data_IF_214965141593
#
_entry.id   IF_214965141593
#
_cell.length_a   1.000
_cell.length_b   1.000
_cell.length_c   1.000
_cell.angle_alpha   90.00
_cell.angle_beta   90.00
_cell.angle_gamma   90.00
#
_symmetry.space_group_name_H-M   'P 1'
#
loop_
_entity.id
_entity.type
_entity.pdbx_description
1 polymer ?
#
# COMPACT_ATOMS: atom_id res chain seq x y z
N UNK A 1 -10.92 12.22 -14.35
CA UNK A 1 -9.52 11.88 -15.33
C UNK A 1 -8.06 11.60 -14.56
N UNK A 2 -7.78 9.77 -14.10
CA UNK A 2 -6.75 9.94 -13.39
C UNK A 2 -5.45 9.87 -14.05
N UNK A 3 -4.44 11.21 -13.96
CA UNK A 3 -3.33 11.22 -15.18
C UNK A 3 -2.11 11.07 -14.20
N UNK A 4 -1.56 9.94 -14.57
CA UNK A 4 -0.59 9.85 -14.29
C UNK A 4 0.84 10.54 -14.30
N UNK A 5 1.71 10.61 -13.03
CA UNK A 5 2.69 12.04 -13.14
C UNK A 5 3.85 11.14 -14.05
N UNK A 6 4.38 12.13 -15.08
CA UNK A 6 5.21 11.40 -15.80
C UNK A 6 6.98 11.62 -14.97
N UNK A 7 7.42 10.25 -14.55
CA UNK A 7 8.89 10.44 -14.31
C UNK A 7 9.48 10.03 -15.16
N UNK A 8 10.69 10.26 -15.14
CA UNK A 8 11.61 10.30 -16.52
C UNK A 8 11.77 8.88 -17.38
N UNK A 9 11.73 8.95 -18.65
CA UNK A 9 10.79 8.04 -19.28
C UNK A 9 11.96 6.88 -19.22
N UNK A 10 11.87 5.67 -18.48
CA UNK A 10 12.32 4.61 -18.86
C UNK A 10 10.71 3.86 -19.23
N UNK A 11 11.07 2.95 -20.02
CA UNK A 11 9.73 2.47 -20.83
C UNK A 11 8.63 1.65 -19.89
N UNK A 12 9.52 1.05 -18.56
CA UNK A 12 8.83 -0.18 -17.61
C UNK A 12 8.21 0.23 -15.99
N UNK A 13 8.44 1.98 -16.04
CA UNK A 13 7.95 2.29 -15.01
C UNK A 13 6.40 2.41 -14.46
N UNK A 14 5.65 1.55 -13.86
CA UNK A 14 4.53 1.74 -13.45
C UNK A 14 4.46 3.24 -12.74
N UNK A 15 3.78 4.14 -13.07
CA UNK A 15 3.44 5.39 -12.72
C UNK A 15 1.97 5.20 -11.56
N UNK A 16 2.49 5.96 -10.59
CA UNK A 16 2.16 6.61 -8.97
C UNK A 16 0.80 6.85 -9.82
N UNK A 17 -0.55 6.51 -9.42
CA UNK A 17 -1.59 7.08 -9.63
C UNK A 17 -1.85 8.15 -8.51
N UNK A 18 -2.57 8.99 -9.07
CA UNK A 18 -2.98 10.45 -8.28
C UNK A 18 -3.92 11.21 -8.34
N UNK A 19 -4.78 10.98 -7.20
CA UNK A 19 -5.87 12.03 -7.40
C UNK A 19 -5.52 13.23 -7.36
N UNK A 20 -6.50 13.37 -8.81
CA UNK A 20 -6.81 14.82 -9.02
C UNK A 20 -8.01 15.64 -8.98
N UNK A 21 -7.80 17.01 -7.70
CA UNK A 21 -9.50 17.39 -7.86
C UNK A 21 -10.01 17.95 -9.33
N UNK A 22 -11.23 17.98 -9.14
CA UNK A 22 -11.92 18.77 -10.12
C UNK A 22 -11.85 19.69 -9.83
N UNK A 23 -11.69 20.63 -11.15
CA UNK A 23 -11.98 21.92 -11.03
C UNK A 23 -12.71 22.50 -10.80
N UNK A 24 -13.85 23.92 -9.76
CA UNK A 24 -14.76 24.00 -9.87
C UNK A 24 -16.27 23.28 -9.69
N UNK A 25 -16.19 22.21 -8.94
CA UNK A 25 -17.68 21.43 -8.57
C UNK A 25 -18.96 22.26 -8.47
N UNK A 26 -18.54 23.72 -7.90
CA UNK A 26 -20.11 24.60 -7.75
C UNK A 26 -20.65 24.68 -9.02
N UNK A 27 -19.64 25.33 -10.07
CA UNK A 27 -20.40 26.10 -11.49
C UNK A 27 -20.79 24.94 -12.07
N UNK A 28 -20.15 23.40 -11.97
CA UNK A 28 -20.79 22.14 -12.39
C UNK A 28 -22.03 21.76 -11.68
N UNK A 29 -22.48 22.11 -10.46
CA UNK A 29 -23.44 21.96 -9.75
C UNK A 29 -24.78 22.91 -10.04
N UNK A 30 -24.04 23.84 -10.43
CA UNK A 30 -24.96 25.08 -10.97
C UNK A 30 -25.74 24.76 -12.59
N UNK A 31 -24.79 24.49 -12.80
CA UNK A 31 -25.25 24.28 -14.89
C UNK A 31 -25.76 23.11 -14.53
N UNK A 32 -26.05 21.80 -14.09
CA UNK A 32 -26.74 20.97 -13.94
C UNK A 32 -28.05 21.02 -13.14
N UNK A 33 -28.15 21.86 -12.39
CA UNK A 33 -29.41 22.36 -11.86
C UNK A 33 -30.37 23.27 -12.66
N UNK A 34 -29.60 23.93 -13.56
CA UNK A 34 -30.05 24.98 -14.68
C UNK A 34 -30.83 23.76 -15.66
N UNK A 35 -30.31 23.09 -15.90
CA UNK A 35 -30.49 22.19 -16.86
C UNK A 35 -31.46 20.48 -16.76
N UNK A 36 -31.75 20.67 -15.10
CA UNK A 36 -32.61 19.90 -14.60
C UNK A 36 -31.88 18.58 -15.14
N UNK A 37 -30.46 18.26 -14.41
CA UNK A 37 -30.03 17.16 -15.00
C UNK A 37 -29.50 16.28 -13.35
N UNK A 38 -29.88 16.79 -11.89
CA UNK A 38 -29.39 16.66 -10.74
C UNK A 38 -31.10 16.13 -10.41
N UNK A 39 -31.58 15.39 -9.86
CA UNK A 39 -32.76 15.08 -9.60
C UNK A 39 -32.53 14.18 -7.81
N UNK A 40 -33.30 14.76 -6.74
CA UNK A 40 -33.59 14.14 -5.58
C UNK A 40 -34.34 12.79 -5.58
N UNK A 41 -33.60 12.10 -5.44
CA UNK A 41 -34.58 10.18 -5.85
C UNK A 41 -34.74 9.61 -4.94
N UNK A 42 -35.88 9.03 -4.30
CA UNK A 42 -36.10 8.52 -2.73
C UNK A 42 -35.53 7.10 -3.15
N UNK A 43 -34.09 6.52 -2.83
CA UNK A 43 -33.96 4.77 -2.57
C UNK A 43 -34.97 4.42 -2.14
N UNK A 44 -34.62 2.69 -2.01
CA UNK A 44 -35.32 1.46 -1.31
C UNK A 44 -35.27 1.79 0.19
N UNK A 45 -34.73 2.75 0.74
CA UNK A 45 -34.62 2.44 1.93
C UNK A 45 -35.24 3.81 2.61
N UNK A 46 -35.98 4.70 1.88
CA UNK A 46 -36.74 5.73 2.11
C UNK A 46 -35.82 7.58 2.37
N UNK A 47 -34.31 6.60 1.36
CA UNK A 47 -33.43 8.07 2.05
C UNK A 47 -33.40 8.43 0.31
N UNK A 48 -33.55 10.01 0.77
CA UNK A 48 -33.29 10.79 -0.24
C UNK A 48 -31.90 11.00 -0.95
N UNK A 49 -31.73 10.45 -1.88
CA UNK A 49 -30.33 11.12 -2.59
C UNK A 49 -30.09 11.55 -4.03
N UNK A 50 -29.02 12.73 -4.02
CA UNK A 50 -28.82 13.02 -5.14
C UNK A 50 -28.65 12.18 -6.25
N UNK A 51 -29.30 12.21 -6.79
CA UNK A 51 -29.24 11.62 -8.12
C UNK A 51 -28.36 12.26 -9.52
N UNK A 52 -27.09 12.04 -9.69
CA UNK A 52 -26.61 12.85 -11.53
C UNK A 52 -25.74 12.01 -11.75
N UNK A 53 -25.74 12.13 -13.16
CA UNK A 53 -24.35 11.34 -14.10
C UNK A 53 -23.17 11.39 -13.43
N UNK A 54 -22.88 13.01 -12.35
CA UNK A 54 -21.52 13.60 -12.16
C UNK A 54 -21.28 12.71 -10.71
N UNK A 55 -22.26 12.21 -9.85
CA UNK A 55 -22.12 11.56 -8.86
C UNK A 55 -21.59 10.12 -9.17
N UNK A 56 -22.49 9.54 -10.39
CA UNK A 56 -21.84 8.39 -10.92
C UNK A 56 -20.45 7.91 -11.54
N UNK A 57 -20.05 9.28 -12.07
CA UNK A 57 -18.98 9.60 -12.24
C UNK A 57 -17.72 9.90 -11.39
N UNK A 58 -18.16 10.27 -10.15
CA UNK A 58 -17.40 10.83 -9.77
C UNK A 58 -16.78 9.01 -8.58
N UNK A 59 -17.85 8.34 -8.45
CA UNK A 59 -17.93 6.80 -7.94
C UNK A 59 -16.76 6.22 -8.58
N UNK A 60 -17.38 6.19 -10.17
CA UNK A 60 -16.33 5.45 -11.08
C UNK A 60 -14.98 5.82 -10.88
N UNK A 61 -14.83 7.31 -11.16
CA UNK A 61 -13.05 7.53 -10.76
C UNK A 61 -13.02 7.15 -9.99
N UNK A 62 -13.43 7.27 -8.61
CA UNK A 62 -12.66 6.84 -7.28
C UNK A 62 -12.57 5.42 -7.71
N UNK A 63 -12.62 4.36 -8.04
CA UNK A 63 -12.90 2.80 -8.22
C UNK A 63 -12.06 2.76 -8.98
N UNK A 64 -11.85 3.40 -10.14
CA UNK A 64 -10.69 3.45 -10.69
C UNK A 64 -9.32 4.08 -10.51
N UNK A 65 -9.52 4.71 -9.39
CA UNK A 65 -8.11 5.40 -8.99
C UNK A 65 -7.62 3.82 -8.30
N UNK A 66 -8.89 3.29 -6.54
CA UNK A 66 -8.47 2.49 -5.65
C UNK A 66 -7.89 1.25 -6.49
N UNK A 67 -8.38 1.01 -8.18
CA UNK A 67 -7.77 -0.32 -8.34
C UNK A 67 -6.83 0.13 -9.29
N UNK A 68 -5.80 1.10 -9.92
CA UNK A 68 -5.28 1.81 -9.88
C UNK A 68 -3.84 1.54 -8.87
N UNK A 69 -4.30 2.09 -8.16
CA UNK A 69 -3.75 2.01 -6.75
C UNK A 69 -3.27 0.65 -5.95
N UNK A 70 -4.39 0.04 -5.97
CA UNK A 70 -4.28 -1.89 -5.56
C UNK A 70 -3.01 -2.48 -6.54
N UNK A 71 -3.25 -1.83 -8.40
CA UNK A 71 -2.00 -2.64 -8.98
C UNK A 71 -0.91 -2.07 -8.82
N UNK A 72 -0.56 -1.03 -8.52
CA UNK A 72 0.74 -0.30 -8.22
C UNK A 72 1.32 -0.95 -6.58
N UNK A 73 0.11 -0.90 -6.00
CA UNK A 73 0.90 -1.56 -4.80
C UNK A 73 1.49 -3.17 -4.92
N UNK A 74 0.62 -4.08 -5.57
CA UNK A 74 0.75 -5.35 -5.71
C UNK A 74 2.44 -5.44 -6.50
N UNK A 75 2.56 -4.70 -7.61
CA UNK A 75 3.59 -4.35 -8.31
C UNK A 75 4.92 -4.43 -6.98
N UNK A 76 4.68 -3.55 -6.44
CA UNK A 76 5.92 -2.60 -5.71
C UNK A 76 5.98 -3.79 -4.10
N UNK A 77 5.18 -4.06 -3.89
CA UNK A 77 5.28 -5.34 -2.74
C UNK A 77 5.83 -6.43 -2.97
N UNK A 78 5.06 -7.38 -3.92
CA UNK A 78 6.12 -8.55 -4.58
C UNK A 78 7.01 -8.94 -4.65
N UNK A 79 7.83 -7.85 -5.01
CA UNK A 79 9.26 -8.10 -5.06
C UNK A 79 10.10 -7.90 -3.68
N UNK A 80 9.58 -7.29 -2.93
CA UNK A 80 10.36 -6.62 -1.51
C UNK A 80 9.68 -7.97 -0.79
N UNK A 81 8.59 -8.42 -1.05
CA UNK A 81 7.88 -9.68 0.07
C UNK A 81 8.93 -11.21 -0.57
N UNK A 82 9.36 -10.84 -1.87
CA UNK A 82 10.62 -12.09 -2.65
C UNK A 82 11.82 -12.31 -1.63
N UNK A 83 12.34 -10.80 -1.73
CA UNK A 83 13.46 -10.47 -1.09
C UNK A 83 13.64 -10.82 0.41
N UNK A 84 12.60 -10.47 1.05
CA UNK A 84 12.16 -10.23 2.39
C UNK A 84 12.06 -12.20 2.43
N UNK A 85 11.39 -13.35 1.76
CA UNK A 85 11.19 -14.79 1.95
C UNK A 85 12.60 -15.19 1.38
N UNK A 86 13.67 -14.55 0.94
CA UNK A 86 14.97 -15.41 0.38
C UNK A 86 15.85 -14.67 1.92
N UNK A 87 15.70 -13.73 2.69
CA UNK A 87 16.46 -13.41 3.56
C UNK A 87 15.88 -14.04 4.83
N UNK A 88 14.99 -14.16 5.19
CA UNK A 88 13.99 -15.21 6.18
C UNK A 88 15.19 -16.71 5.63
N UNK A 89 14.86 -17.22 5.20
CA UNK A 89 16.06 -18.67 4.79
C UNK A 89 16.94 -18.18 4.95
N UNK A 90 17.91 -17.20 4.51
CA UNK A 90 19.56 -16.95 5.25
C UNK A 90 19.74 -17.14 6.82
N UNK A 91 18.45 -15.95 7.16
CA UNK A 91 18.35 -16.05 8.35
C UNK A 91 18.30 -17.12 9.85
N UNK A 92 17.51 -18.20 8.94
CA UNK A 92 16.84 -19.64 9.24
C UNK A 92 18.29 -20.88 9.19
N UNK A 93 19.17 -20.15 8.54
CA UNK A 93 20.21 -21.43 8.27
C UNK A 93 20.80 -21.57 9.76
N UNK A 94 20.86 -22.89 9.93
CA UNK A 94 21.72 -23.32 11.12
C UNK A 94 22.69 -23.22 10.89
N UNK A 95 23.63 -22.09 11.63
CA UNK A 95 25.11 -22.54 12.27
C UNK A 95 25.61 -23.87 12.48
N UNK A 96 25.87 -24.72 12.10
CA UNK A 96 27.03 -26.17 12.05
C UNK A 96 27.32 -25.77 13.35
N UNK A 97 27.19 -26.82 14.43
CA UNK A 97 27.73 -27.07 15.93
C UNK A 97 28.78 -27.41 15.47
N UNK A 98 30.06 -27.30 16.71
CA UNK A 98 30.99 -27.46 16.87
C UNK A 98 31.21 -28.98 16.77
N UNK A 99 31.76 -29.60 15.55
CA UNK A 99 33.01 -31.17 15.67
C UNK A 99 33.57 -31.14 16.46
N UNK A 100 33.65 -31.51 17.69
CA UNK A 100 34.83 -31.03 18.83
C UNK A 100 35.61 -32.34 18.12
N UNK A 101 36.34 -31.61 17.53
CA UNK A 101 37.76 -32.29 17.22
C UNK A 101 38.91 -32.33 18.41
N UNK A 102 39.03 -33.57 18.93
CA UNK A 102 39.89 -33.58 20.04
C UNK A 102 40.91 -33.43 19.68
N UNK A 103 41.78 -32.60 19.81
CA UNK A 103 43.02 -31.68 19.08
C UNK A 103 44.32 -32.63 19.14
N UNK A 104 44.37 -33.87 18.94
CA UNK A 104 45.67 -34.83 19.41
C UNK A 104 46.77 -34.03 18.12
N UNK A 105 46.48 -33.88 16.68
CA UNK A 105 47.63 -33.29 15.66
C UNK A 105 47.30 -32.28 15.19
N UNK A 106 48.43 -31.33 14.58
CA UNK A 106 48.72 -29.81 13.98
C UNK A 106 47.98 -29.74 13.12
N UNK A 107 47.43 -30.40 12.24
CA UNK A 107 46.73 -30.88 11.34
C UNK A 107 44.95 -30.29 11.25
N UNK A 108 44.79 -31.27 13.22
CA UNK A 108 43.40 -30.95 13.21
C UNK A 108 43.20 -29.23 14.28
N UNK A 109 44.27 -29.17 14.42
CA UNK A 109 44.07 -27.49 14.83
C UNK A 109 43.86 -26.35 13.74
N UNK A 110 44.82 -26.63 12.52
CA UNK A 110 44.54 -25.90 11.22
C UNK A 110 42.85 -25.82 10.63
N UNK A 111 42.37 -26.86 10.56
CA UNK A 111 41.60 -27.62 10.46
C UNK A 111 40.05 -26.55 11.30
N UNK A 112 40.41 -26.77 12.21
CA UNK A 112 39.74 -25.99 13.47
C UNK A 112 39.32 -24.77 13.51
N UNK A 113 40.67 -24.04 12.82
CA UNK A 113 40.61 -22.70 12.84
C UNK A 113 39.79 -22.13 11.52
N UNK A 114 40.12 -23.00 10.73
CA UNK A 114 39.30 -22.21 9.34
C UNK A 114 37.66 -22.88 9.18
N UNK A 115 37.42 -23.96 10.23
CA UNK A 115 36.03 -23.83 10.63
C UNK A 115 35.37 -22.56 11.45
N UNK A 116 36.49 -22.17 12.41
CA UNK A 116 36.19 -21.06 13.06
C UNK A 116 35.49 -19.82 12.52
N UNK A 117 37.05 -19.58 11.99
CA UNK A 117 36.74 -18.45 10.64
C UNK A 117 35.56 -18.50 9.62
N UNK A 118 35.14 -19.36 9.00
CA UNK A 118 34.12 -19.71 8.55
C UNK A 118 32.94 -19.30 9.12
N UNK A 119 33.05 -19.90 10.53
CA UNK A 119 31.52 -19.87 11.62
C UNK A 119 31.29 -18.34 11.95
N UNK A 120 32.44 -17.74 11.94
CA UNK A 120 32.65 -16.42 12.12
C UNK A 120 31.81 -15.22 11.00
N UNK A 121 32.92 -15.55 9.77
CA UNK A 121 31.76 -15.29 8.79
C UNK A 121 30.25 -15.48 8.30
N UNK A 122 30.40 -16.74 8.22
CA UNK A 122 28.86 -16.78 8.72
C UNK A 122 27.67 -16.40 9.54
N UNK A 123 28.14 -16.23 11.27
CA UNK A 123 27.21 -15.36 11.91
C UNK A 123 27.32 -13.84 11.86
N UNK A 124 28.09 -13.44 11.28
CA UNK A 124 28.44 -11.76 10.73
C UNK A 124 27.38 -12.04 9.27
N UNK A 125 27.01 -13.17 8.39
CA UNK A 125 26.32 -13.24 7.22
C UNK A 125 24.60 -12.63 7.65
N UNK A 126 25.01 -13.89 9.03
CA UNK A 126 23.50 -13.90 9.89
C UNK A 126 23.10 -12.44 10.34
N UNK A 127 23.96 -11.85 10.89
CA UNK A 127 23.30 -10.41 11.85
C UNK A 127 22.82 -9.51 10.72
N UNK A 128 24.01 -9.53 9.23
CA UNK A 128 23.69 -8.58 8.44
C UNK A 128 22.74 -8.98 7.32
N UNK A 129 21.62 -9.74 7.20
CA UNK A 129 20.78 -10.43 7.15
C UNK A 129 19.53 -10.01 7.63
N UNK A 130 19.99 -9.70 9.04
CA UNK A 130 18.53 -9.96 10.22
C UNK A 130 18.49 -8.11 10.06
N UNK A 131 19.28 -7.77 9.54
CA UNK A 131 19.46 -5.84 9.98
C UNK A 131 18.87 -5.77 8.54
N UNK A 132 19.61 -6.26 7.25
CA UNK A 132 18.33 -5.79 6.18
C UNK A 132 17.19 -6.27 6.34
N UNK A 133 16.68 -7.24 7.10
CA UNK A 133 15.44 -7.76 6.64
C UNK A 133 14.65 -6.44 7.59
N UNK A 134 14.65 -6.48 8.57
CA UNK A 134 14.24 -5.24 9.47
C UNK A 134 14.08 -3.99 8.42
N UNK A 135 14.83 -3.74 7.84
CA UNK A 135 15.08 -2.42 6.44
C UNK A 135 13.82 -2.86 5.34
N UNK A 136 13.57 -3.93 5.11
CA UNK A 136 12.80 -4.35 4.14
C UNK A 136 11.33 -4.64 4.73
N UNK A 137 11.30 -4.79 6.03
CA UNK A 137 10.12 -5.15 7.09
C UNK A 137 9.17 -3.42 6.66
N UNK A 138 10.06 -2.66 7.48
CA UNK A 138 9.74 -1.28 7.45
C UNK A 138 9.56 -0.74 6.08
N UNK A 139 10.68 -0.79 5.24
CA UNK A 139 9.97 -0.40 3.67
C UNK A 139 8.35 -0.70 3.18
N UNK A 140 8.32 -1.95 3.68
CA UNK A 140 6.77 -2.44 3.28
C UNK A 140 6.12 -1.87 3.79
N UNK A 141 6.03 -1.28 5.16
CA UNK A 141 5.14 -0.60 6.17
C UNK A 141 4.45 0.57 6.06
N UNK A 142 5.96 1.10 5.99
CA UNK A 142 5.86 2.37 5.40
C UNK A 142 5.10 2.79 4.13
N UNK A 143 5.58 1.73 2.79
CA UNK A 143 4.63 1.82 1.54
C UNK A 143 3.25 1.61 1.67
N UNK A 144 3.09 1.24 2.29
CA UNK A 144 1.46 0.82 2.80
C UNK A 144 1.06 1.65 3.53
N UNK A 145 1.50 2.42 4.21
CA UNK A 145 1.11 3.73 4.97
C UNK A 145 1.02 4.93 4.38
N UNK A 146 1.89 5.27 3.27
CA UNK A 146 1.94 5.76 2.26
C UNK A 146 0.53 6.32 1.19
N UNK A 147 0.48 4.77 1.03
CA UNK A 147 -0.61 4.73 -0.04
C UNK A 147 -1.97 5.00 0.65
N UNK A 148 -2.25 4.13 2.17
CA UNK A 148 -3.05 4.54 2.65
C UNK A 148 -3.68 6.06 3.01
N UNK A 149 -2.64 7.00 3.26
CA UNK A 149 -2.92 8.24 3.39
C UNK A 149 -2.92 9.04 2.19
N UNK A 150 -3.04 8.53 0.89
CA UNK A 150 -2.88 8.98 -0.33
C UNK A 150 -4.60 8.53 -1.11
N UNK A 151 -4.83 7.38 -0.29
CA UNK A 151 -6.22 6.66 -0.53
C UNK A 151 -7.35 7.72 0.10
N UNK A 152 -6.73 8.12 1.56
CA UNK A 152 -7.68 8.71 2.27
C UNK A 152 -7.51 9.94 2.31
N UNK A 153 -6.96 10.69 1.47
CA UNK A 153 -6.82 12.04 1.11
C UNK A 153 -8.00 12.01 -0.34
N UNK A 154 -7.75 11.01 -1.03
CA UNK A 154 -8.54 10.96 -2.45
C UNK A 154 -9.58 10.66 -2.00
N UNK A 155 -10.15 10.07 -0.86
CA UNK A 155 -11.56 9.65 -0.43
C UNK A 155 -11.80 11.28 0.30
N UNK A 156 -11.44 11.88 0.72
CA UNK A 156 -11.91 13.20 1.70
C UNK A 156 -11.81 14.19 0.62
N UNK A 157 -10.94 14.37 -0.44
CA UNK A 157 -11.01 15.22 -1.25
C UNK A 157 -12.66 15.14 -2.50
N UNK A 158 -12.84 13.56 -2.84
CA UNK A 158 -14.09 13.11 -3.68
C UNK A 158 -14.96 13.53 -2.81
N UNK A 159 -15.35 13.12 -1.57
CA UNK A 159 -16.30 13.80 -0.90
C UNK A 159 -16.62 14.73 -0.62
N UNK A 160 -15.74 15.51 -0.66
CA UNK A 160 -15.84 17.48 -0.41
C UNK A 160 -16.18 17.51 -2.01
N UNK A 161 -15.61 17.65 -2.75
CA UNK A 161 -16.19 17.85 -4.01
C UNK A 161 -17.97 17.69 -4.49
N UNK A 162 -18.12 15.89 -3.77
CA UNK A 162 -19.71 15.71 -4.09
C UNK A 162 -20.48 16.61 -2.99
N UNK A 163 -19.79 16.70 -1.82
CA UNK A 163 -20.75 17.62 -1.12
C UNK A 163 -20.59 19.64 -1.63
N UNK A 164 -19.70 19.85 -2.32
CA UNK A 164 -19.76 21.34 -2.96
C UNK A 164 -20.63 21.43 -4.35
N UNK A 165 -20.74 19.92 -4.70
CA UNK A 165 -21.52 19.92 -5.97
C UNK A 165 -22.75 20.15 -5.76
N UNK A 166 -23.41 19.16 -4.65
CA UNK A 166 -24.42 18.94 -3.71
C UNK A 166 -25.05 20.14 -3.13
N UNK A 167 -24.52 20.80 -2.96
CA UNK A 167 -25.04 22.32 -2.43
C UNK A 167 -25.15 23.39 -3.34
N UNK A 168 -24.90 23.44 -4.32
CA UNK A 168 -24.83 23.72 -5.31
C UNK A 168 -25.94 23.34 -6.79
N UNK A 169 -26.15 22.11 -6.26
CA UNK A 169 -27.05 21.53 -7.06
C UNK A 169 -28.37 22.55 -6.95
N UNK A 170 -29.14 22.17 -5.05
CA UNK A 170 -29.95 22.42 -4.79
C UNK A 170 -30.47 23.58 -3.34
N UNK A 171 -29.53 24.02 -3.62
CA UNK A 171 -29.46 24.80 -2.41
C UNK A 171 -29.62 24.75 -0.98
N UNK A 172 -30.22 23.74 -0.36
CA UNK A 172 -30.89 23.17 0.79
C UNK A 172 -30.79 21.67 0.87
N UNK A 173 -29.73 21.38 0.25
CA UNK A 173 -29.51 19.78 0.64
C UNK A 173 -28.78 19.72 2.27
N UNK A 174 -29.71 18.76 3.10
CA UNK A 174 -29.34 18.07 4.25
C UNK A 174 -28.07 17.05 4.12
N UNK A 175 -27.12 16.98 4.82
CA UNK A 175 -26.32 16.44 4.57
C UNK A 175 -26.46 14.70 4.40
N UNK A 176 -28.01 14.29 4.73
CA UNK A 176 -28.09 13.12 4.36
C UNK A 176 -28.21 12.55 3.26
N UNK A 177 -28.69 13.87 2.11
CA UNK A 177 -29.13 14.09 1.24
C UNK A 177 -27.30 13.73 -0.11
N UNK A 178 -26.65 14.02 0.73
CA UNK A 178 -24.88 13.84 0.16
C UNK A 178 -24.99 12.58 -0.36
N UNK A 179 -24.71 12.02 -1.51
CA UNK A 179 -24.07 10.71 -1.86
C UNK A 179 -22.44 10.81 -1.18
N UNK A 180 -22.44 9.66 -0.50
CA UNK A 180 -21.38 9.45 0.28
C UNK A 180 -20.10 8.25 -0.40
N UNK A 181 -19.12 8.78 -0.90
CA UNK A 181 -18.51 7.45 -1.69
C UNK A 181 -18.02 6.27 -0.73
N UNK A 182 -18.47 4.98 -0.96
CA UNK A 182 -17.96 3.77 0.45
C UNK A 182 -16.25 3.71 -0.30
N UNK A 183 -15.45 3.08 0.38
CA UNK A 183 -13.93 2.89 0.28
C UNK A 183 -14.26 0.89 0.28
N UNK A 184 -13.59 0.72 -0.82
CA UNK A 184 -13.52 -0.74 -1.24
C UNK A 184 -12.39 -1.57 -0.69
N UNK A 185 -10.92 -1.05 -0.63
CA UNK A 185 -9.79 -1.43 -0.63
C UNK A 185 -9.12 -0.87 0.30
N UNK A 186 -8.57 -1.57 1.22
CA UNK A 186 -7.60 -1.21 2.20
C UNK A 186 -5.73 -1.75 1.70
N UNK A 187 -4.62 -1.06 1.79
CA UNK A 187 -3.56 -1.53 1.64
C UNK A 187 -3.04 -2.86 2.56
N UNK A 188 -3.73 -2.70 3.21
CA UNK A 188 -2.96 -3.81 4.55
C UNK A 188 -3.82 -5.14 4.34
N UNK A 189 -4.66 -4.95 3.62
CA UNK A 189 -4.60 -6.32 2.67
C UNK A 189 -4.57 -7.05 2.38
N UNK A 190 -3.23 -6.52 1.62
CA UNK A 190 -2.50 -6.68 0.28
C UNK A 190 -1.40 -7.70 1.44
N UNK A 191 -1.10 -7.48 2.50
CA UNK A 191 0.56 -7.85 3.17
C UNK A 191 0.02 -8.83 3.53
N UNK A 192 1.29 -9.86 3.26
CA UNK A 192 0.99 -11.10 3.71
C UNK A 192 1.58 -10.93 5.45
N UNK A 193 0.67 -10.85 6.23
CA UNK A 193 0.69 -10.92 7.88
C UNK A 193 1.48 -12.40 8.41
N UNK A 194 1.33 -13.73 7.83
CA UNK A 194 2.42 -14.52 8.22
C UNK A 194 3.93 -14.03 8.37
N UNK A 195 4.46 -13.49 6.77
CA UNK A 195 5.88 -13.13 6.42
C UNK A 195 5.92 -12.27 7.64
N UNK A 196 5.45 -10.77 8.04
CA UNK A 196 5.91 -10.33 8.61
C UNK A 196 5.97 -10.63 10.24
N UNK A 197 5.06 -11.69 10.56
CA UNK A 197 5.48 -12.12 11.78
C UNK A 197 6.43 -13.16 12.20
N UNK A 198 6.68 -13.69 10.90
CA UNK A 198 8.20 -14.28 10.73
C UNK A 198 9.01 -13.88 11.22
N UNK A 199 9.67 -12.51 9.91
CA UNK A 199 10.41 -11.35 10.08
C UNK A 199 10.78 -10.82 11.39
N UNK A 200 9.67 -10.72 12.14
CA UNK A 200 9.62 -9.57 13.38
C UNK A 200 10.07 -10.61 14.54
N UNK A 201 9.82 -12.01 14.09
CA UNK A 201 10.47 -13.08 15.05
C UNK A 201 11.90 -13.35 15.08
N UNK A 202 12.43 -13.54 14.02
CA UNK A 202 13.65 -13.19 13.73
C UNK A 202 14.63 -12.06 14.19
N UNK A 203 13.82 -10.53 14.06
CA UNK A 203 14.58 -9.72 14.33
C UNK A 203 14.59 -9.19 16.26
N UNK A 204 13.37 -9.84 16.86
CA UNK A 204 13.91 -9.80 18.10
C UNK A 204 14.86 -11.00 18.79
N UNK A 205 15.17 -11.29 18.12
CA UNK A 205 16.23 -12.72 18.71
C UNK A 205 17.30 -11.95 18.94
N UNK A 206 18.08 -10.67 18.37
CA UNK A 206 18.85 -10.17 18.61
C UNK A 206 18.76 -9.02 19.78
#
# INVERSE_FOLDING_TARGET
>A
MVKYKKLPKKPNRLKLPVWKNESFPRLAGMMDSLMHKAQITHTAQEQELLHSGRVVRVQRRFHEYESAMREYLLHVLLPLEEETRQLLVTCNQTVPENFQLHAHTSANLRAARAAAAQRQQLLEQIQESRVQLAQLVRKLQYKCEVAESQLQQAFFCANAELARYAKATVFAVVEKEIPTLTRSFYPEQLLDKQLLLQANSVTTEV
#
